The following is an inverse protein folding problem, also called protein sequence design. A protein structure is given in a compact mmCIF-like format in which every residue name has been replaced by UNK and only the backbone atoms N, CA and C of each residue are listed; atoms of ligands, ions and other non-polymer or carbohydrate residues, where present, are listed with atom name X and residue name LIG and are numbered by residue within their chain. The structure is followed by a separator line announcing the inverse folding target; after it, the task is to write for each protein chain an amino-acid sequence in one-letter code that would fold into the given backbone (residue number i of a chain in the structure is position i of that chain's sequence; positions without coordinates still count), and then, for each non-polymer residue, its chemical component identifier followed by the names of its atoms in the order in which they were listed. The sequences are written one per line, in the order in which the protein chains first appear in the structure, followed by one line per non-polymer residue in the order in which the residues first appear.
data_IF_994527874350
#
_entry.id   IF_994527874350
#
_cell.length_a   1.000
_cell.length_b   1.000
_cell.length_c   1.000
_cell.angle_alpha   90.00
_cell.angle_beta   90.00
_cell.angle_gamma   90.00
#
_symmetry.space_group_name_H-M   'P 1'
#
loop_
_entity.id
_entity.type
_entity.pdbx_description
1 polymer ?
#
# COMPACT_ATOMS: atom_id res chain seq x y z
N UNK A 1 37.45 10.47 -1.67
CA UNK A 1 36.75 10.28 -3.34
C UNK A 1 35.81 10.43 -3.39
N UNK A 2 34.55 9.77 -2.92
CA UNK A 2 33.00 9.98 -2.83
C UNK A 2 33.04 11.59 -3.25
N UNK A 3 32.97 12.40 -2.08
CA UNK A 3 33.06 13.98 -2.01
C UNK A 3 33.77 14.42 -3.11
N UNK A 4 35.00 14.41 -3.63
CA UNK A 4 35.55 14.85 -5.11
C UNK A 4 34.62 14.30 -6.52
N UNK A 5 33.95 13.72 -6.85
CA UNK A 5 33.05 12.73 -7.09
C UNK A 5 32.01 13.30 -7.56
N UNK A 6 31.39 13.64 -6.22
CA UNK A 6 30.31 13.98 -5.88
C UNK A 6 29.95 15.58 -6.36
N UNK A 7 30.99 16.47 -6.13
CA UNK A 7 31.39 17.80 -7.17
C UNK A 7 31.70 18.03 -8.65
N UNK A 8 31.37 16.72 -8.60
CA UNK A 8 31.70 16.89 -10.81
C UNK A 8 30.41 16.39 -11.12
N UNK A 9 28.95 16.03 -10.45
CA UNK A 9 27.71 15.48 -10.79
C UNK A 9 27.01 16.61 -11.01
N UNK A 10 26.87 17.37 -12.47
CA UNK A 10 25.42 18.01 -12.69
C UNK A 10 24.28 18.03 -11.93
N UNK A 11 24.37 18.94 -10.80
CA UNK A 11 22.36 18.53 -9.55
C UNK A 11 21.80 18.27 -10.63
N UNK A 12 21.24 19.11 -11.77
CA UNK A 12 20.29 18.42 -12.62
C UNK A 12 19.84 17.05 -12.79
N UNK A 13 21.01 16.57 -13.37
CA UNK A 13 21.28 15.13 -14.42
C UNK A 13 21.28 14.61 -12.79
N UNK A 14 21.83 14.18 -12.00
CA UNK A 14 22.02 13.61 -10.60
C UNK A 14 20.31 13.72 -10.15
N UNK A 15 20.04 14.98 -9.52
CA UNK A 15 18.76 14.50 -9.20
C UNK A 15 17.59 13.71 -10.32
N UNK A 16 17.39 14.06 -11.60
CA UNK A 16 17.00 13.52 -13.03
C UNK A 16 17.50 11.91 -12.43
N UNK A 17 18.36 11.21 -12.09
CA UNK A 17 18.78 9.74 -11.84
C UNK A 17 18.49 9.51 -10.43
N UNK A 18 19.01 10.24 -9.40
CA UNK A 18 18.26 9.66 -8.46
C UNK A 18 17.07 9.91 -8.10
N UNK A 19 16.20 10.50 -8.39
CA UNK A 19 14.63 10.62 -7.86
C UNK A 19 13.98 9.32 -8.51
N UNK A 20 13.77 9.06 -9.88
CA UNK A 20 13.45 7.63 -10.49
C UNK A 20 14.27 6.90 -10.14
N UNK A 21 15.49 6.31 -9.51
CA UNK A 21 16.11 5.55 -9.51
C UNK A 21 15.35 4.94 -7.68
N UNK A 22 15.30 5.70 -7.10
CA UNK A 22 14.73 5.71 -5.56
C UNK A 22 13.31 5.13 -5.65
N UNK A 23 12.48 5.76 -6.45
CA UNK A 23 11.12 5.57 -6.59
C UNK A 23 10.82 4.21 -7.31
N UNK A 24 11.84 3.87 -8.24
CA UNK A 24 11.87 2.26 -8.85
C UNK A 24 12.15 1.15 -7.88
N UNK A 25 13.13 1.37 -7.27
CA UNK A 25 13.48 0.59 -6.30
C UNK A 25 12.96 0.40 -4.84
N UNK A 26 11.51 1.40 -4.31
CA UNK A 26 11.03 1.64 -3.53
C UNK A 26 9.56 0.99 -3.76
N UNK A 27 9.20 1.02 -5.07
CA UNK A 27 8.15 0.02 -5.84
C UNK A 27 8.50 -1.39 -6.19
N UNK A 28 9.79 -1.59 -6.48
CA UNK A 28 9.68 -3.00 -6.89
C UNK A 28 10.47 -3.42 -5.59
N UNK A 29 10.78 -2.96 -4.29
CA UNK A 29 10.71 -3.32 -2.82
C UNK A 29 9.15 -4.04 -2.43
N UNK A 30 8.05 -2.74 -2.80
CA UNK A 30 6.65 -3.11 -2.33
C UNK A 30 6.52 -4.57 -3.03
N UNK A 31 6.55 -4.47 -4.20
CA UNK A 31 6.11 -5.23 -5.33
C UNK A 31 6.98 -6.39 -5.22
N UNK A 32 7.47 -6.95 -4.61
CA UNK A 32 8.53 -7.95 -4.32
C UNK A 32 7.61 -8.31 -2.56
N UNK A 33 7.55 -8.12 -1.66
CA UNK A 33 6.75 -8.46 -0.24
C UNK A 33 5.55 -8.53 -1.05
N UNK A 34 4.80 -7.37 -1.66
CA UNK A 34 3.33 -8.07 -2.24
C UNK A 34 3.02 -9.21 -2.87
N UNK A 35 3.89 -9.76 -3.59
CA UNK A 35 3.53 -10.89 -4.57
C UNK A 35 4.37 -11.71 -4.09
N UNK A 36 5.62 -12.34 -3.54
CA UNK A 36 6.62 -12.73 -3.84
C UNK A 36 6.76 -13.04 -1.75
N UNK A 37 6.65 -12.14 -1.28
CA UNK A 37 6.67 -12.45 0.33
C UNK A 37 5.50 -13.21 0.82
N UNK A 38 5.79 -13.92 2.16
CA UNK A 38 4.73 -14.76 3.03
C UNK A 38 3.28 -13.56 3.13
N UNK A 39 2.23 -13.93 3.41
CA UNK A 39 1.35 -13.07 3.43
C UNK A 39 1.34 -12.01 4.79
N UNK A 40 2.13 -10.93 5.25
CA UNK A 40 2.22 -10.25 6.54
C UNK A 40 0.83 -9.86 7.02
N UNK A 41 -0.16 -9.89 6.11
CA UNK A 41 -1.58 -9.59 5.96
C UNK A 41 -2.30 -10.68 6.74
N UNK A 42 -1.75 -11.78 7.47
CA UNK A 42 -2.83 -12.36 8.22
C UNK A 42 -4.08 -12.92 7.89
N UNK A 43 -4.31 -13.53 6.77
CA UNK A 43 -5.03 -14.07 6.72
C UNK A 43 -4.90 -15.46 5.84
N UNK A 44 -5.40 -16.42 6.95
CA UNK A 44 -5.15 -18.36 6.53
C UNK A 44 -5.53 -17.99 4.70
N UNK A 45 -5.02 -19.53 4.29
CA UNK A 45 -5.85 -19.65 2.93
C UNK A 45 -7.27 -19.64 2.65
N UNK A 46 -8.07 -18.96 2.21
CA UNK A 46 -9.27 -18.89 1.69
C UNK A 46 -9.83 -17.81 2.75
N UNK A 47 -9.20 -17.13 3.74
CA UNK A 47 -10.18 -16.17 4.54
C UNK A 47 -10.94 -15.52 3.30
N UNK A 48 -12.15 -14.22 3.31
CA UNK A 48 -12.67 -13.75 2.43
C UNK A 48 -11.54 -12.46 2.45
N UNK A 49 -10.97 -12.21 1.55
CA UNK A 49 -10.39 -10.79 1.61
C UNK A 49 -10.76 -9.63 2.42
N UNK A 50 -10.54 -8.37 3.00
CA UNK A 50 -11.57 -7.74 3.70
C UNK A 50 -11.73 -6.84 2.23
N UNK A 51 -11.16 -6.58 1.19
CA UNK A 51 -11.93 -6.05 -0.75
C UNK A 51 -12.31 -6.95 -1.32
N UNK A 52 -13.49 -8.18 -0.41
CA UNK A 52 -13.91 -9.39 -1.52
C UNK A 52 -15.16 -8.64 -1.69
N UNK A 53 -16.14 -8.92 -2.33
CA UNK A 53 -17.43 -8.94 -2.56
C UNK A 53 -18.51 -9.16 -0.90
N UNK A 54 -18.03 -10.46 -0.79
CA UNK A 54 -18.32 -11.09 0.66
C UNK A 54 -18.49 -10.87 1.39
N UNK A 55 -17.04 -10.26 1.90
CA UNK A 55 -16.58 -9.25 3.02
C UNK A 55 -17.04 -7.67 3.02
N UNK A 56 -17.23 -7.33 1.99
CA UNK A 56 -18.27 -6.21 1.71
C UNK A 56 -19.56 -5.90 1.90
N UNK A 57 -20.14 -6.81 2.04
CA UNK A 57 -21.75 -7.18 2.53
C UNK A 57 -21.81 -7.44 3.78
N UNK A 58 -20.41 -8.41 4.29
CA UNK A 58 -21.28 -8.90 5.59
C UNK A 58 -20.56 -7.47 6.41
N UNK A 59 -19.61 -6.90 6.41
CA UNK A 59 -19.14 -5.41 6.85
C UNK A 59 -20.48 -4.27 6.95
N UNK A 60 -20.93 -4.60 5.84
CA UNK A 60 -22.18 -3.45 5.88
C UNK A 60 -23.47 -3.59 6.90
N UNK A 61 -23.52 -4.70 7.17
CA UNK A 61 -24.49 -5.62 8.19
C UNK A 61 -24.27 -5.54 9.41
N UNK A 62 -22.41 -5.95 9.27
CA UNK A 62 -22.09 -5.46 10.83
C UNK A 62 -22.38 -4.71 11.20
N UNK A 63 -22.09 -3.26 10.56
CA UNK A 63 -21.62 -1.60 10.59
C UNK A 63 -23.12 -1.28 10.96
N UNK A 64 -24.73 -1.92 10.24
CA UNK A 64 -25.81 -1.76 11.23
C UNK A 64 -26.28 -2.18 12.42
N UNK A 65 -25.86 -3.80 12.05
CA UNK A 65 -25.84 -3.47 13.97
C UNK A 65 -25.19 -3.16 15.10
N UNK A 66 -24.01 -2.23 14.39
CA UNK A 66 -23.18 -1.90 15.89
C UNK A 66 -23.40 -0.40 15.69
N UNK A 67 -24.24 0.16 14.51
CA UNK A 67 -24.87 1.61 14.51
C UNK A 67 -23.47 2.26 14.51
N UNK A 68 -22.85 2.08 13.43
CA UNK A 68 -21.68 2.82 13.55
C UNK A 68 -21.91 4.33 12.91
N UNK A 69 -23.08 4.34 12.16
CA UNK A 69 -23.26 5.82 11.30
C UNK A 69 -24.73 5.75 11.34
N UNK A 70 -25.55 5.83 12.38
CA UNK A 70 -26.73 5.54 12.18
C UNK A 70 -27.46 6.76 11.69
N UNK A 71 -27.20 8.19 11.91
CA UNK A 71 -27.96 9.42 11.51
C UNK A 71 -27.74 9.61 9.74
N UNK A 72 -26.42 8.91 9.37
CA UNK A 72 -26.24 9.20 7.56
C UNK A 72 -26.40 8.46 7.16
N UNK A 73 -26.11 7.03 7.44
CA UNK A 73 -25.80 6.03 6.15
C UNK A 73 -26.60 4.93 6.72
N UNK A 74 -27.07 4.68 7.83
CA UNK A 74 -28.04 3.27 8.55
C UNK A 74 -28.89 3.89 9.32
N UNK A 75 -29.89 4.44 9.01
CA UNK A 75 -31.58 5.25 8.84
C UNK A 75 -31.83 4.56 8.29
N UNK A 76 -32.74 3.42 9.23
CA UNK A 76 -34.14 3.04 9.39
C UNK A 76 -35.01 3.94 8.82
#
# INVERSE_FOLDING_TARGET
MFYSMSQKLSKGTTMAIAIPAIIGASYATFAFFRYTGPDLGGDLPGSPKTTSPEWAAASVEYAKAQKANPIRHFKD
#
